data_IF_755593761815
#
_entry.id   IF_755593761815
#
_cell.length_a   1.000
_cell.length_b   1.000
_cell.length_c   1.000
_cell.angle_alpha   90.00
_cell.angle_beta   90.00
_cell.angle_gamma   90.00
#
_symmetry.space_group_name_H-M   'P 1'
#
loop_
_entity.id
_entity.type
_entity.pdbx_description
1 polymer ?
#
# COMPACT_ATOMS: atom_id res chain seq x y z
N UNK A 1 -3.21 -6.23 8.61
CA UNK A 1 -4.10 -6.29 8.46
C UNK A 1 -4.92 -6.37 7.37
N UNK A 2 -6.06 -7.01 6.75
CA UNK A 2 -6.93 -6.34 5.34
C UNK A 2 -8.36 -6.15 6.60
N UNK A 3 -8.89 -5.10 5.08
CA UNK A 3 -10.27 -5.22 5.54
C UNK A 3 -11.33 -5.66 4.21
N UNK A 4 -12.03 -6.74 4.69
CA UNK A 4 -12.50 -7.46 3.11
C UNK A 4 -14.00 -6.65 3.38
N UNK A 5 -14.74 -6.51 2.65
CA UNK A 5 -16.36 -6.69 2.29
C UNK A 5 -16.93 -7.17 1.55
N UNK A 6 -17.90 -7.74 1.31
CA UNK A 6 -18.78 -8.24 0.22
C UNK A 6 -19.83 -7.90 0.31
N UNK A 7 -20.38 -7.71 -0.52
CA UNK A 7 -21.55 -6.80 -1.45
C UNK A 7 -22.90 -8.16 -2.05
N UNK A 8 -23.59 -8.42 -2.07
CA UNK A 8 -24.30 -9.07 -2.52
C UNK A 8 -25.62 -8.60 -3.57
N UNK A 9 -26.00 -8.38 -4.82
CA UNK A 9 -27.10 -7.94 -5.58
C UNK A 9 -27.83 -9.76 -5.73
N UNK A 10 -29.06 -9.68 -5.65
CA UNK A 10 -30.04 -10.34 -6.14
C UNK A 10 -30.17 -10.34 -7.34
N UNK A 11 -30.18 -11.32 -8.81
CA UNK A 11 -30.29 -11.45 -10.10
C UNK A 11 -32.03 -11.33 -9.90
N UNK A 12 -32.48 -11.29 -9.88
CA UNK A 12 -34.17 -11.08 -9.35
C UNK A 12 -34.60 -9.38 -8.85
N UNK A 13 -34.01 -9.10 -8.35
CA UNK A 13 -34.14 -7.77 -7.56
C UNK A 13 -33.16 -6.36 -7.82
N UNK A 14 -33.04 -5.60 -8.80
CA UNK A 14 -32.31 -5.05 -8.92
C UNK A 14 -32.07 -3.59 -7.52
N UNK A 15 -30.55 -4.06 -7.34
CA UNK A 15 -29.97 -2.76 -5.95
C UNK A 15 -30.47 -3.45 -4.80
N UNK A 16 -30.91 -4.79 -4.70
CA UNK A 16 -31.07 -5.33 -3.37
C UNK A 16 -29.85 -5.84 -2.95
N UNK A 17 -29.29 -5.39 -1.41
CA UNK A 17 -28.10 -5.48 -0.79
C UNK A 17 -28.64 -6.91 -0.01
N UNK A 18 -28.09 -7.66 0.39
CA UNK A 18 -28.43 -8.75 1.36
C UNK A 18 -27.53 -8.80 2.53
N UNK A 19 -25.71 -8.31 1.96
CA UNK A 19 -25.68 -7.76 3.30
C UNK A 19 -24.99 -6.74 3.80
N UNK A 20 -24.87 -6.46 5.04
CA UNK A 20 -24.71 -5.10 5.59
C UNK A 20 -23.21 -4.84 5.46
N UNK A 21 -22.86 -3.57 4.64
CA UNK A 21 -21.70 -3.10 4.06
C UNK A 21 -21.03 -2.80 5.21
N UNK A 22 -20.41 -3.96 5.80
CA UNK A 22 -19.49 -3.43 6.97
C UNK A 22 -18.23 -4.27 6.25
N UNK A 23 -17.05 -3.06 6.53
CA UNK A 23 -15.72 -3.93 6.45
C UNK A 23 -15.64 -4.77 7.55
N UNK A 24 -15.19 -6.44 7.31
CA UNK A 24 -14.54 -7.15 8.13
C UNK A 24 -13.24 -7.40 8.26
N UNK A 25 -12.60 -6.87 9.20
CA UNK A 25 -11.18 -7.29 9.15
C UNK A 25 -10.17 -8.67 9.41
N UNK A 26 -9.50 -8.94 8.61
CA UNK A 26 -8.83 -10.09 8.20
C UNK A 26 -7.29 -10.01 8.16
N UNK A 27 -6.67 -11.17 9.13
CA UNK A 27 -5.41 -11.11 8.38
C UNK A 27 -4.62 -12.65 7.84
N UNK A 28 -3.56 -12.34 7.52
CA UNK A 28 -3.13 -13.52 7.18
C UNK A 28 -2.75 -14.41 7.94
N UNK A 29 -2.62 -15.41 7.84
CA UNK A 29 -1.95 -16.76 8.53
C UNK A 29 -0.74 -17.19 7.83
N UNK A 30 -0.28 -16.81 6.50
CA UNK A 30 0.51 -17.82 5.77
C UNK A 30 1.64 -16.05 5.18
N UNK A 31 2.64 -16.27 4.96
CA UNK A 31 3.44 -15.26 4.33
C UNK A 31 3.88 -15.54 2.62
N UNK A 32 3.38 -14.93 1.86
CA UNK A 32 3.95 -15.75 0.53
C UNK A 32 3.02 -14.70 -0.61
N UNK A 33 3.01 -14.90 -1.85
CA UNK A 33 2.65 -14.10 -2.87
C UNK A 33 0.83 -14.88 -2.91
N UNK A 34 0.40 -16.48 -2.23
CA UNK A 34 -0.65 -16.24 -2.09
C UNK A 34 -0.72 -16.91 -0.92
N UNK A 35 -1.74 -16.02 -0.11
CA UNK A 35 -2.30 -16.57 1.39
C UNK A 35 -3.62 -16.36 1.56
N UNK A 36 -4.05 -16.99 2.30
CA UNK A 36 -5.10 -17.49 3.36
C UNK A 36 -5.32 -16.25 3.95
N UNK A 37 -6.45 -15.65 4.31
CA UNK A 37 -6.83 -14.86 4.99
C UNK A 37 -8.08 -15.15 6.05
N UNK A 38 -8.17 -14.80 7.01
CA UNK A 38 -8.94 -15.59 8.27
C UNK A 38 -9.27 -14.46 8.79
N UNK A 39 -10.70 -14.08 9.54
CA UNK A 39 -11.10 -13.44 10.49
C UNK A 39 -9.73 -12.78 11.61
N UNK A 40 -9.68 -11.46 11.55
CA UNK A 40 -8.58 -11.43 12.64
C UNK A 40 -8.98 -11.41 13.85
N UNK A 41 -10.36 -11.49 14.74
CA UNK A 41 -10.26 -11.94 15.87
C UNK A 41 -12.02 -12.65 16.10
N UNK A 42 -12.11 -13.08 17.22
CA UNK A 42 -13.66 -13.71 17.22
C UNK A 42 -14.83 -12.89 16.86
N UNK A 43 -14.83 -11.68 17.17
CA UNK A 43 -16.07 -10.27 17.47
C UNK A 43 -15.64 -10.12 15.56
N UNK A 44 -14.80 -10.45 14.57
CA UNK A 44 -15.14 -10.20 12.86
C UNK A 44 -15.84 -11.32 12.53
N UNK A 45 -16.89 -10.96 11.79
CA UNK A 45 -17.55 -12.16 11.55
C UNK A 45 -16.98 -12.39 10.23
N UNK A 46 -17.09 -13.91 9.80
CA UNK A 46 -17.29 -14.77 8.82
C UNK A 46 -18.05 -14.42 7.72
N UNK A 47 -17.88 -13.66 6.35
CA UNK A 47 -18.41 -13.43 5.49
C UNK A 47 -18.94 -14.62 4.92
N UNK A 48 -20.14 -14.47 4.82
CA UNK A 48 -21.21 -16.22 4.59
C UNK A 48 -21.82 -15.44 3.44
N UNK A 49 -21.39 -16.36 2.43
CA UNK A 49 -22.41 -16.17 0.85
C UNK A 49 -23.62 -17.31 0.74
N UNK A 50 -24.55 -17.03 0.39
CA UNK A 50 -25.83 -18.08 0.50
C UNK A 50 -26.28 -18.17 -1.34
N UNK A 51 -25.95 -19.15 -1.62
CA UNK A 51 -26.15 -19.37 -3.02
C UNK A 51 -27.46 -18.91 -3.92
N UNK A 52 -27.51 -18.72 -5.19
CA UNK A 52 -28.15 -18.02 -5.95
C UNK A 52 -27.71 -16.35 -6.65
N UNK A 53 -27.10 -15.78 -6.20
CA UNK A 53 -26.65 -14.47 -6.05
C UNK A 53 -25.49 -14.61 -6.80
N UNK A 54 -25.38 -13.28 -7.35
CA UNK A 54 -24.09 -12.16 -7.53
C UNK A 54 -23.27 -11.82 -6.42
N UNK A 55 -21.87 -11.77 -5.98
CA UNK A 55 -21.15 -11.53 -4.63
C UNK A 55 -20.29 -10.42 -5.59
N UNK A 56 -20.04 -9.19 -4.98
CA UNK A 56 -18.72 -8.83 -5.31
C UNK A 56 -17.87 -8.49 -3.98
N UNK A 57 -16.82 -8.75 -3.76
CA UNK A 57 -15.72 -8.66 -2.98
C UNK A 57 -15.18 -7.76 -3.39
N UNK A 58 -14.80 -6.34 -1.86
CA UNK A 58 -14.08 -5.48 -1.97
C UNK A 58 -13.14 -5.80 -1.33
N UNK A 59 -11.51 -5.15 -1.03
CA UNK A 59 -10.54 -5.42 -0.08
C UNK A 59 -9.68 -4.29 -0.13
N UNK A 60 -9.17 -3.66 0.59
CA UNK A 60 -8.43 -2.89 1.09
C UNK A 60 -7.24 -3.64 2.32
N UNK A 61 -5.86 -2.49 2.06
CA UNK A 61 -4.71 -2.60 2.84
C UNK A 61 -4.02 -2.18 3.12
N UNK A 62 -3.38 -1.30 4.34
CA UNK A 62 -3.80 -1.72 5.68
C UNK A 62 -5.56 -1.59 5.76
N UNK A 63 -5.75 -2.13 6.88
CA UNK A 63 -7.18 -2.35 7.71
C UNK A 63 -7.44 -1.11 8.04
N UNK A 64 -8.79 0.25 7.47
CA UNK A 64 -8.90 1.25 7.46
C UNK A 64 -9.66 1.62 8.79
N UNK A 65 -8.86 2.72 9.60
CA UNK A 65 -9.23 2.82 10.57
C UNK A 65 -10.66 3.75 10.60
N UNK A 66 -11.68 2.88 11.55
CA UNK A 66 -13.71 3.71 11.44
C UNK A 66 -14.40 3.44 10.26
N UNK A 67 -15.26 4.30 9.82
CA UNK A 67 -16.40 4.05 8.78
C UNK A 67 -16.10 3.91 7.59
N UNK A 68 -15.32 3.43 6.79
CA UNK A 68 -14.72 3.90 5.42
C UNK A 68 -15.88 3.54 4.38
N UNK A 69 -16.17 4.52 3.47
CA UNK A 69 -16.72 4.48 1.90
C UNK A 69 -15.93 3.92 0.95
N UNK A 70 -15.94 2.96 0.70
CA UNK A 70 -15.61 1.80 0.08
C UNK A 70 -15.69 2.63 -2.09
N UNK A 71 -16.16 3.83 -2.15
CA UNK A 71 -16.24 4.80 -2.83
C UNK A 71 -14.79 5.60 -2.91
N UNK A 72 -14.42 6.17 -1.62
CA UNK A 72 -13.71 7.08 -1.15
C UNK A 72 -12.68 6.43 -0.34
N UNK A 73 -12.09 5.35 -0.15
CA UNK A 73 -11.45 4.72 0.80
C UNK A 73 -9.90 5.78 0.88
N UNK A 74 -9.20 6.98 1.98
CA UNK A 74 -8.32 7.36 1.91
C UNK A 74 -6.98 6.70 1.71
N UNK A 75 -6.40 7.22 1.17
CA UNK A 75 -5.04 6.96 0.99
C UNK A 75 -3.80 7.86 1.28
N UNK A 76 -2.25 7.70 1.49
CA UNK A 76 -1.74 8.56 1.72
C UNK A 76 -0.09 8.01 1.63
N UNK A 77 0.30 8.30 0.64
CA UNK A 77 2.02 8.37 0.39
C UNK A 77 2.68 9.31 1.51
N UNK A 78 3.50 8.65 2.38
CA UNK A 78 4.18 9.62 3.53
C UNK A 78 5.41 9.94 2.93
N UNK A 79 5.59 11.69 2.88
CA UNK A 79 7.08 12.13 2.71
C UNK A 79 7.53 11.49 3.11
N UNK A 80 8.28 11.36 4.60
CA UNK A 80 9.02 10.55 5.61
C UNK A 80 8.62 9.11 5.89
N UNK A 81 9.54 8.42 5.46
CA UNK A 81 9.12 7.01 5.01
C UNK A 81 10.01 6.11 6.23
N UNK A 82 9.64 5.36 7.33
CA UNK A 82 10.57 4.97 8.31
C UNK A 82 11.30 3.40 7.63
N UNK A 83 12.51 2.82 7.20
CA UNK A 83 13.65 2.21 6.85
C UNK A 83 13.35 1.15 8.13
N UNK A 84 13.09 0.94 8.72
CA UNK A 84 12.85 -0.13 9.91
C UNK A 84 11.88 -0.77 10.25
N UNK A 85 10.64 0.36 9.81
CA UNK A 85 9.36 -0.29 9.54
C UNK A 85 8.92 -1.02 8.89
N UNK A 86 9.97 -0.91 7.60
CA UNK A 86 9.73 -1.78 6.20
C UNK A 86 8.61 -1.00 5.48
N UNK A 87 8.62 -0.93 4.40
CA UNK A 87 8.23 -1.08 2.99
C UNK A 87 6.56 -1.13 3.38
N UNK A 88 6.43 -2.51 3.56
CA UNK A 88 5.00 -3.29 3.84
C UNK A 88 3.95 -2.24 4.50
N UNK A 89 4.37 -1.92 5.50
CA UNK A 89 3.99 -1.26 6.33
C UNK A 89 2.76 -0.08 5.82
N UNK A 90 3.43 0.46 5.24
CA UNK A 90 2.68 1.08 4.28
C UNK A 90 2.21 1.42 2.90
N UNK A 91 2.20 0.47 2.13
CA UNK A 91 1.83 0.41 0.65
C UNK A 91 0.26 -0.20 1.00
N UNK A 92 -0.42 0.85 0.37
CA UNK A 92 -1.95 0.88 0.34
C UNK A 92 -2.03 -0.33 -0.84
N UNK A 93 -3.00 -1.25 -0.76
CA UNK A 93 -3.55 -2.10 -1.76
C UNK A 93 -4.67 -2.14 -1.62
N UNK A 94 -5.48 -2.39 -2.73
CA UNK A 94 -6.86 -2.91 -3.04
C UNK A 94 -7.31 -3.77 -3.84
N UNK A 95 -8.12 -4.48 -3.61
CA UNK A 95 -8.39 -5.97 -4.22
C UNK A 95 -10.06 -5.91 -4.83
N UNK A 96 -10.33 -6.27 -6.18
CA UNK A 96 -11.55 -6.39 -6.43
C UNK A 96 -11.96 -7.88 -6.91
N UNK A 97 -13.14 -8.92 -6.20
CA UNK A 97 -13.44 -9.85 -7.02
C UNK A 97 -15.40 -10.27 -7.61
N UNK A 98 -15.34 -10.95 -8.08
CA UNK A 98 -17.03 -11.28 -8.05
C UNK A 98 -16.85 -12.84 -8.33
N UNK A 99 -17.92 -13.02 -7.48
CA UNK A 99 -18.28 -14.44 -7.98
C UNK A 99 -19.98 -14.91 -8.07
N UNK A 100 -20.25 -15.77 -9.07
CA UNK A 100 -21.81 -15.97 -9.61
C UNK A 100 -22.42 -17.39 -9.17
N UNK A 101 -21.69 -17.41 -8.05
CA UNK A 101 -22.16 -19.17 -7.33
C UNK A 101 -21.18 -18.81 -6.16
N UNK A 102 -21.84 -19.86 -5.20
CA UNK A 102 -21.08 -19.83 -3.68
C UNK A 102 -20.33 -21.11 -3.92
N UNK A 103 -18.73 -21.00 -3.70
CA UNK A 103 -17.87 -21.49 -3.57
C UNK A 103 -17.21 -20.89 -2.71
N UNK A 104 -16.41 -21.87 -2.31
CA UNK A 104 -15.53 -22.30 -1.26
C UNK A 104 -14.98 -21.36 -1.03
N UNK A 105 -13.98 -21.10 -1.76
CA UNK A 105 -12.56 -20.16 -1.94
C UNK A 105 -13.09 -18.61 -3.18
N UNK A 106 -12.86 -17.22 -2.68
CA UNK A 106 -13.21 -16.68 -3.43
C UNK A 106 -11.29 -15.81 -3.45
N UNK A 107 -10.70 -15.58 -4.66
CA UNK A 107 -9.75 -15.55 -5.03
C UNK A 107 -9.86 -13.59 -4.89
N UNK A 108 -8.97 -13.21 -4.60
CA UNK A 108 -8.54 -11.69 -4.75
C UNK A 108 -7.52 -11.17 -5.27
N UNK A 109 -7.26 -10.08 -5.87
CA UNK A 109 -5.76 -10.01 -6.10
C UNK A 109 -5.60 -8.67 -5.75
N UNK A 110 -4.56 -8.56 -4.90
CA UNK A 110 -4.46 -7.05 -4.03
C UNK A 110 -3.37 -6.67 -5.06
N UNK A 111 -3.85 -5.36 -5.29
CA UNK A 111 -2.70 -4.82 -6.27
C UNK A 111 -2.50 -2.82 -5.13
N UNK A 112 -0.89 -2.65 -5.30
CA UNK A 112 -0.61 -1.59 -5.08
C UNK A 112 -1.06 -0.87 -6.17
N UNK A 113 -1.96 0.97 -5.04
CA UNK A 113 -1.87 1.50 -5.94
C UNK A 113 -0.76 2.60 -6.73
N UNK A 114 0.14 2.52 -5.64
CA UNK A 114 1.40 3.49 -5.79
C UNK A 114 2.72 2.62 -6.14
N UNK A 115 3.27 3.23 -6.39
CA UNK A 115 4.84 2.61 -7.37
C UNK A 115 6.22 2.51 -5.93
N UNK A 116 6.54 1.26 -5.96
CA UNK A 116 7.71 0.93 -5.02
C UNK A 116 9.35 1.00 -5.89
N UNK A 117 9.72 2.25 -5.61
CA UNK A 117 11.36 2.03 -5.58
C UNK A 117 12.46 1.43 -5.22
N UNK A 118 12.86 0.68 -5.86
CA UNK A 118 14.40 -0.22 -5.04
C UNK A 118 15.12 0.27 -5.45
N UNK A 119 16.19 1.06 -4.51
CA UNK A 119 17.51 1.32 -4.73
C UNK A 119 18.47 0.55 -4.06
N UNK A 120 19.61 -0.16 -4.60
CA UNK A 120 20.82 -0.76 -4.23
C UNK A 120 21.50 0.75 -3.87
N UNK A 121 22.00 0.67 -2.73
CA UNK A 121 22.82 1.49 -2.49
C UNK A 121 24.30 0.53 -2.05
N UNK A 122 25.34 0.98 -2.54
CA UNK A 122 26.61 -0.34 -2.40
C UNK A 122 27.36 0.58 -1.45
N UNK A 123 28.14 -0.29 -0.37
CA UNK A 123 29.29 0.07 0.84
C UNK A 123 30.53 1.19 -0.27
N UNK A 124 30.78 2.03 0.49
CA UNK A 124 31.72 2.39 0.06
C UNK A 124 32.75 1.70 0.78
N UNK A 125 34.10 1.15 0.08
CA UNK A 125 35.16 0.90 1.16
C UNK A 125 35.82 2.20 1.21
N UNK A 126 35.22 2.55 2.15
CA UNK A 126 35.96 4.13 2.91
C UNK A 126 37.05 2.96 3.71
N UNK A 127 38.31 3.64 4.25
CA UNK A 127 39.08 3.25 4.94
C UNK A 127 38.77 2.43 5.98
N UNK A 128 39.39 1.65 6.32
CA UNK A 128 39.35 0.37 7.43
C UNK A 128 38.22 0.97 8.82
N UNK A 129 38.30 2.54 9.43
CA UNK A 129 38.15 3.18 10.36
C UNK A 129 37.02 4.17 10.29
N UNK A 130 36.61 3.82 9.34
CA UNK A 130 35.45 5.04 8.76
C UNK A 130 34.20 3.47 8.75
N UNK A 131 32.86 4.45 9.49
CA UNK A 131 32.09 3.57 9.18
C UNK A 131 30.97 4.46 8.44
N UNK A 132 30.47 3.72 7.33
CA UNK A 132 29.19 4.80 6.53
C UNK A 132 28.11 4.49 7.45
N UNK A 133 27.80 5.41 7.84
CA UNK A 133 26.30 5.45 8.55
C UNK A 133 25.00 6.33 7.41
N UNK A 134 24.42 6.16 6.93
CA UNK A 134 23.59 6.70 6.46
C UNK A 134 22.00 7.15 7.38
N UNK A 135 21.76 8.09 7.45
CA UNK A 135 20.51 9.06 8.23
C UNK A 135 19.72 9.21 7.61
N UNK A 136 19.61 9.67 6.09
CA UNK A 136 18.90 9.70 5.29
C UNK A 136 18.74 9.65 4.14
N UNK A 137 17.97 9.15 3.10
CA UNK A 137 17.99 9.27 1.38
C UNK A 137 16.44 9.79 0.92
N UNK A 138 16.97 10.70 -0.16
CA UNK A 138 15.77 11.75 0.06
C UNK A 138 15.82 11.12 -2.07
N UNK A 139 14.74 11.68 -2.62
CA UNK A 139 14.46 11.10 -4.03
C UNK A 139 13.28 12.30 -4.13
N UNK A 140 14.07 12.91 -5.65
CA UNK A 140 12.71 13.78 -5.76
C UNK A 140 13.36 14.41 -7.64
N UNK A 141 12.53 14.93 -8.18
CA UNK A 141 12.79 15.48 -9.65
C UNK A 141 14.11 16.15 -9.44
N UNK A 142 14.99 16.26 -10.52
CA UNK A 142 15.82 17.55 -10.44
C UNK A 142 15.49 18.99 -10.67
N UNK A 143 14.50 19.15 -11.50
CA UNK A 143 13.39 20.49 -11.56
C UNK A 143 12.25 20.82 -10.62
N UNK A 144 12.56 19.41 -9.58
CA UNK A 144 11.53 19.60 -8.11
C UNK A 144 9.96 19.89 -8.74
N UNK A 145 9.41 19.83 -10.00
CA UNK A 145 8.25 19.31 -10.57
C UNK A 145 7.29 18.40 -10.14
N UNK A 146 8.03 17.43 -10.09
CA UNK A 146 7.39 16.07 -10.08
C UNK A 146 6.98 15.69 -8.83
N UNK A 147 5.10 15.60 -8.92
CA UNK A 147 4.51 15.40 -7.69
C UNK A 147 4.97 13.52 -6.98
N UNK A 148 5.93 13.49 -5.96
CA UNK A 148 6.41 12.37 -5.52
C UNK A 148 5.31 11.76 -4.63
N UNK A 149 4.93 12.50 -3.41
CA UNK A 149 3.61 12.08 -2.59
C UNK A 149 2.81 12.77 -2.37
N UNK A 150 1.35 12.42 -2.22
CA UNK A 150 0.30 13.08 -2.30
C UNK A 150 -0.67 11.92 -1.07
N UNK A 151 -1.98 12.75 -1.11
CA UNK A 151 -3.01 11.87 -0.50
C UNK A 151 -4.08 12.01 -1.48
N UNK A 152 -5.34 11.30 -1.32
CA UNK A 152 -6.22 11.02 -2.13
C UNK A 152 -7.31 9.63 -1.81
N UNK A 153 -8.35 9.73 -2.38
CA UNK A 153 -9.18 9.23 -2.35
C UNK A 153 -9.03 7.78 -3.26
N UNK A 154 -9.82 6.23 -3.08
CA UNK A 154 -9.31 5.01 -3.79
C UNK A 154 -10.83 4.80 -3.66
N UNK A 155 -11.58 4.41 -4.71
CA UNK A 155 -12.62 3.78 -5.12
C UNK A 155 -12.28 2.34 -5.70
N UNK A 156 -12.38 1.43 -4.91
CA UNK A 156 -12.24 -0.02 -4.60
C UNK A 156 -12.56 -0.71 -5.40
N UNK A 157 -13.74 -0.30 -6.31
CA UNK A 157 -15.16 -1.00 -7.37
C UNK A 157 -14.41 -1.06 -8.52
N UNK A 158 -14.16 0.05 -8.94
CA UNK A 158 -13.79 1.09 -10.29
C UNK A 158 -12.35 1.17 -10.21
N UNK A 159 -11.02 0.45 -9.01
CA UNK A 159 -9.63 0.74 -8.83
C UNK A 159 -9.64 2.46 -9.17
N UNK A 160 -10.04 3.15 -9.35
CA UNK A 160 -9.91 4.63 -9.50
C UNK A 160 -9.77 5.15 -8.63
N UNK A 161 -8.25 6.37 -8.43
CA UNK A 161 -7.69 7.21 -7.64
C UNK A 161 -7.76 8.24 -7.73
N UNK A 162 -8.49 8.86 -6.85
CA UNK A 162 -8.74 10.68 -6.78
C UNK A 162 -7.42 11.20 -6.24
N UNK A 163 -6.19 12.19 -6.61
CA UNK A 163 -5.59 13.09 -5.88
C UNK A 163 -6.09 14.28 -5.27
N UNK A 164 -6.09 14.23 -4.21
CA UNK A 164 -6.01 15.31 -3.29
C UNK A 164 -4.87 16.85 -3.68
N UNK A 165 -5.28 17.91 -4.23
CA UNK A 165 -4.91 18.38 -5.25
C UNK A 165 -3.94 19.36 -4.00
N UNK A 166 -4.09 19.58 -2.82
CA UNK A 166 -3.66 20.75 -1.69
C UNK A 166 -2.51 19.47 -0.87
N UNK A 167 -2.17 18.30 -1.35
CA UNK A 167 -1.62 16.81 -0.25
C UNK A 167 0.05 17.19 -1.31
N UNK A 168 0.48 17.48 -2.02
CA UNK A 168 1.52 17.36 -3.16
C UNK A 168 2.82 17.70 -2.54
N UNK A 169 4.03 16.59 -2.44
CA UNK A 169 5.42 16.43 -2.43
C UNK A 169 6.25 16.22 -3.55
N UNK A 170 6.77 17.24 -3.55
CA UNK A 170 8.05 16.87 -4.49
C UNK A 170 9.42 16.11 -4.51
N UNK A 171 9.33 15.81 -2.78
CA UNK A 171 10.27 14.90 -2.45
C UNK A 171 9.20 13.82 -1.37
N UNK A 172 10.48 12.85 -1.44
CA UNK A 172 10.00 11.32 -0.22
C UNK A 172 11.31 11.00 0.19
N UNK A 173 11.24 11.02 1.25
CA UNK A 173 12.42 10.82 2.17
C UNK A 173 12.48 9.17 3.31
N UNK A 174 13.02 8.52 3.21
CA UNK A 174 13.41 7.45 4.11
C UNK A 174 14.30 8.03 4.79
N UNK A 175 13.95 7.29 6.01
CA UNK A 175 14.55 8.25 7.65
C UNK A 175 15.55 6.81 7.83
N UNK A 176 15.96 6.50 8.72
CA UNK A 176 17.09 5.76 8.84
C UNK A 176 17.15 5.22 10.51
N UNK A 177 16.71 6.77 11.48
CA UNK A 177 16.69 7.04 12.54
C UNK A 177 17.29 7.93 12.81
N UNK A 178 17.72 8.57 14.34
CA UNK A 178 19.02 9.23 14.96
C UNK A 178 20.16 8.89 14.49
N UNK A 179 20.24 7.20 15.61
CA UNK A 179 21.53 6.94 14.98
C UNK A 179 21.95 6.89 13.56
N UNK A 180 21.07 6.99 13.04
CA UNK A 180 21.09 6.50 10.96
C UNK A 180 21.42 4.88 11.57
N UNK A 181 22.12 3.98 10.16
CA UNK A 181 22.02 3.26 9.83
C UNK A 181 23.55 2.35 9.38
N UNK A 182 24.13 2.13 9.93
CA UNK A 182 25.25 1.92 9.07
C UNK A 182 25.06 0.25 7.76
N UNK A 183 25.95 0.91 6.57
CA UNK A 183 25.67 0.46 5.25
C UNK A 183 26.46 -0.85 5.32
N UNK A 184 25.73 -2.23 5.45
CA UNK A 184 26.76 -3.80 5.33
C UNK A 184 27.61 -3.74 4.19
N UNK A 185 28.97 -4.10 4.07
CA UNK A 185 30.04 -4.22 3.08
C UNK A 185 29.28 -5.05 2.33
N UNK A 186 28.31 -5.64 2.02
CA UNK A 186 27.91 -5.79 0.56
C UNK A 186 26.80 -4.92 -0.28
N UNK A 187 26.61 -3.60 0.76
CA UNK A 187 25.39 -2.70 0.32
C UNK A 187 23.94 -3.13 0.99
N UNK A 188 23.01 -2.34 0.27
CA UNK A 188 21.98 -2.50 0.78
C UNK A 188 20.70 -2.07 0.09
N UNK A 189 20.00 -2.81 0.05
CA UNK A 189 18.53 -2.74 -0.95
C UNK A 189 17.75 -1.25 0.38
N UNK A 190 17.43 -0.84 -0.32
CA UNK A 190 16.15 0.71 0.30
C UNK A 190 15.17 0.61 -0.75
N UNK A 191 13.94 0.55 -0.36
CA UNK A 191 12.77 1.13 -0.73
C UNK A 191 12.01 1.81 -0.30
N UNK A 192 11.52 2.25 -1.47
CA UNK A 192 10.19 3.81 -0.96
C UNK A 192 9.44 3.80 -2.23
N UNK A 193 8.17 4.09 -1.19
CA UNK A 193 6.38 4.26 -1.98
C UNK A 193 6.60 5.76 -2.45
N UNK A 194 6.13 5.61 -3.82
CA UNK A 194 5.95 7.12 -4.61
C UNK A 194 5.23 6.98 -5.46
N UNK A 195 4.71 7.98 -5.80
CA UNK A 195 3.11 7.89 -6.79
C UNK A 195 4.28 7.81 -8.13
N UNK A 196 3.07 7.67 -8.92
CA UNK A 196 3.34 6.79 -10.07
C UNK A 196 3.79 8.40 -10.74
N UNK A 197 5.13 8.49 -11.80
CA UNK A 197 5.11 9.31 -12.64
C UNK A 197 6.15 9.20 -13.71
N UNK A 198 6.25 9.98 -14.46
CA UNK A 198 7.07 10.15 -15.58
C UNK A 198 8.73 10.74 -15.71
N UNK A 199 9.37 9.83 -15.32
CA UNK A 199 10.94 10.88 -15.67
C UNK A 199 11.08 11.58 -16.73
N UNK A 200 11.74 13.17 -15.57
CA UNK A 200 11.74 13.89 -16.74
C UNK A 200 13.31 14.19 -17.40
N UNK A 201 13.06 15.19 -18.29
CA UNK A 201 14.40 15.24 -19.19
C UNK A 201 15.34 15.19 -18.43
N UNK A 202 15.20 16.27 -17.46
CA UNK A 202 16.42 16.27 -16.39
C UNK A 202 16.76 15.63 -15.50
N UNK A 203 16.19 14.71 -15.01
CA UNK A 203 15.96 13.37 -14.73
C UNK A 203 15.68 13.54 -13.00
N UNK A 204 16.10 12.40 -12.65
CA UNK A 204 15.77 12.55 -10.67
C UNK A 204 17.01 12.56 -10.11
N UNK A 205 16.78 13.02 -8.84
CA UNK A 205 18.20 12.88 -8.13
C UNK A 205 18.10 12.13 -7.24
N UNK A 206 19.22 11.11 -6.17
CA UNK A 206 19.02 10.71 -4.74
C UNK A 206 19.89 11.89 -4.20
N UNK A 207 19.80 12.05 -2.74
CA UNK A 207 20.38 12.79 -2.10
C UNK A 207 20.40 12.20 -0.65
N UNK A 208 21.82 11.79 -0.33
CA UNK A 208 22.31 11.01 0.71
C UNK A 208 22.63 11.93 2.05
N UNK A 209 22.37 11.48 3.02
CA UNK A 209 22.40 12.70 4.22
C UNK A 209 23.37 11.65 5.12
N UNK A 210 24.67 11.60 5.58
CA UNK A 210 25.38 10.73 6.23
C UNK A 210 25.89 11.34 7.45
N UNK A 211 26.12 11.37 8.53
CA UNK A 211 26.93 11.96 9.92
C UNK A 211 28.37 13.06 9.21
#
# INVERSE_FOLDING_TARGET
EFGIMASCTRNDVPGSMMSENVIQRYISVEEGKQVRLVPASEDDRVITVKGDHNFSFYGVYPFPEGDVDLQAVPVTIPTVQNFQAGITSIVPMIAYGKCSKVVATVNMDFKSIFSILEFNVPSDPVSEDEVNVLKSMKFRSASGDIDLAYSGTVDVASMKFTKNAASSAKEVRVDFGTEGFQIPSEGMAVQMLVAPFVVPEDGMELVFADM
#
